data_IF_549393437323
#
_entry.id   IF_549393437323
#
_cell.length_a   1.000
_cell.length_b   1.000
_cell.length_c   1.000
_cell.angle_alpha   90.00
_cell.angle_beta   90.00
_cell.angle_gamma   90.00
#
_symmetry.space_group_name_H-M   'P 1'
#
loop_
_entity.id
_entity.type
_entity.pdbx_description
1 polymer ?
#
# COMPACT_ATOMS: atom_id res chain seq x y z
N UNK A 1 0.20 10.39 9.50
CA UNK A 1 -1.30 9.91 9.05
C UNK A 1 -1.18 8.20 9.46
N UNK A 2 -2.03 7.34 10.33
CA UNK A 2 -1.40 5.91 10.46
C UNK A 2 -2.45 5.21 9.20
N UNK A 3 -2.19 4.59 8.12
CA UNK A 3 -2.52 3.59 7.58
C UNK A 3 -2.56 2.51 7.64
N UNK A 4 -3.73 1.88 7.82
CA UNK A 4 -4.10 0.37 8.56
C UNK A 4 -4.48 -0.41 7.45
N UNK A 5 -3.81 -1.46 7.01
CA UNK A 5 -4.20 -2.35 5.93
C UNK A 5 -4.59 -3.92 6.42
N UNK A 6 -5.78 -4.03 6.36
CA UNK A 6 -5.88 -5.70 7.06
C UNK A 6 -6.12 -6.73 5.40
N UNK A 7 -5.04 -7.64 5.65
CA UNK A 7 -4.63 -8.53 4.61
C UNK A 7 -4.70 -9.81 4.76
N UNK A 8 -5.40 -10.77 3.91
CA UNK A 8 -5.92 -11.95 3.66
C UNK A 8 -4.62 -12.68 2.86
N UNK A 9 -4.93 -13.95 2.94
CA UNK A 9 -3.89 -14.80 1.54
C UNK A 9 -4.47 -14.45 0.44
N UNK A 10 -5.88 -14.65 0.69
CA UNK A 10 -6.05 -14.46 -0.79
C UNK A 10 -5.91 -13.07 -1.54
N UNK A 11 -5.91 -11.90 -0.88
CA UNK A 11 -5.13 -11.10 -1.38
C UNK A 11 -3.94 -10.26 -1.42
N UNK A 12 -2.95 -11.54 -1.04
CA UNK A 12 -1.40 -11.64 -1.09
C UNK A 12 -1.13 -12.57 -2.49
N UNK A 13 -2.23 -13.38 -2.87
CA UNK A 13 -2.03 -14.30 -3.82
C UNK A 13 -2.88 -13.68 -5.34
N UNK A 14 -3.47 -12.38 -4.86
CA UNK A 14 -4.35 -11.33 -5.66
C UNK A 14 -3.20 -10.28 -6.22
N UNK A 15 -2.37 -10.19 -5.11
CA UNK A 15 -1.48 -8.59 -5.88
C UNK A 15 -0.12 -9.90 -5.94
N UNK A 16 0.05 -10.96 -6.38
CA UNK A 16 0.93 -11.92 -6.60
C UNK A 16 2.29 -11.70 -5.40
N UNK A 17 1.99 -11.39 -4.09
CA UNK A 17 3.07 -11.33 -3.07
C UNK A 17 3.23 -12.64 -2.53
N UNK A 18 4.78 -13.18 -2.31
CA UNK A 18 4.73 -14.32 -1.76
C UNK A 18 4.90 -13.67 0.25
N UNK A 19 4.78 -12.53 0.52
CA UNK A 19 5.02 -12.36 1.97
C UNK A 19 4.39 -11.24 2.32
N UNK A 20 3.96 -10.79 3.56
CA UNK A 20 3.59 -9.53 4.26
C UNK A 20 4.75 -8.71 3.81
N UNK A 21 5.77 -8.60 4.00
CA UNK A 21 7.07 -7.84 3.66
C UNK A 21 7.09 -7.03 2.27
N UNK A 22 6.49 -8.34 1.06
CA UNK A 22 6.21 -7.73 0.00
C UNK A 22 4.97 -7.08 -0.80
N UNK A 23 4.25 -7.52 0.00
CA UNK A 23 3.10 -6.89 -0.10
C UNK A 23 3.27 -5.54 0.44
N UNK A 24 3.78 -5.29 1.56
CA UNK A 24 4.23 -3.47 2.73
C UNK A 24 4.70 -2.59 1.79
N UNK A 25 5.85 -3.51 0.90
CA UNK A 25 7.22 -2.51 0.34
C UNK A 25 6.12 -2.13 -1.21
N UNK A 26 5.21 -3.09 -1.63
CA UNK A 26 4.70 -3.11 -2.96
C UNK A 26 3.45 -1.62 -2.77
N UNK A 27 3.17 -1.65 -1.29
CA UNK A 27 1.74 -0.70 -1.33
C UNK A 27 2.83 0.87 -1.03
N UNK A 28 4.02 0.72 -0.34
CA UNK A 28 4.42 1.77 0.11
C UNK A 28 5.16 2.01 -1.30
N UNK A 29 5.59 2.00 -2.28
CA UNK A 29 6.44 2.00 -3.60
C UNK A 29 4.63 3.01 -4.34
N UNK A 30 3.48 2.26 -4.04
CA UNK A 30 2.30 2.69 -4.61
C UNK A 30 2.44 3.75 -3.97
N UNK A 31 2.18 4.53 -2.72
CA UNK A 31 1.86 5.36 -2.10
C UNK A 31 2.69 6.41 -2.19
N UNK A 32 3.94 6.05 -2.08
CA UNK A 32 5.17 7.09 -2.15
C UNK A 32 5.64 7.42 -4.04
N UNK A 33 5.21 6.89 -4.71
CA UNK A 33 5.50 6.79 -6.01
C UNK A 33 4.45 7.55 -6.52
N UNK A 34 3.16 7.38 -6.64
CA UNK A 34 1.74 8.04 -6.70
C UNK A 34 1.29 7.13 -7.63
N UNK A 35 0.06 6.94 -6.98
CA UNK A 35 -0.74 6.13 -8.20
C UNK A 35 -1.22 7.60 -9.14
N UNK A 36 -0.48 7.81 -10.38
CA UNK A 36 -1.08 8.95 -11.44
C UNK A 36 -2.33 8.56 -11.38
N UNK A 37 -3.47 9.75 -10.72
CA UNK A 37 -5.01 9.76 -11.40
C UNK A 37 -4.50 9.87 -12.65
N UNK A 38 -5.68 9.54 -13.07
CA UNK A 38 -5.68 9.53 -14.44
C UNK A 38 -6.01 10.93 -15.25
N UNK A 39 -5.82 12.31 -14.42
CA UNK A 39 -5.48 13.68 -14.71
C UNK A 39 -3.89 13.86 -14.51
N UNK A 40 -3.22 13.08 -14.08
CA UNK A 40 -1.55 13.86 -13.96
C UNK A 40 -1.36 14.30 -12.60
N UNK A 41 -2.38 14.42 -11.61
CA UNK A 41 -2.32 14.76 -10.75
C UNK A 41 -0.82 14.39 -9.74
N UNK A 42 -0.18 14.94 -9.41
CA UNK A 42 0.44 14.41 -7.91
C UNK A 42 -0.19 14.34 -6.75
N UNK A 43 -0.26 12.81 -6.29
CA UNK A 43 -0.49 12.72 -5.30
C UNK A 43 -0.67 13.39 -4.27
N UNK A 44 -1.51 13.43 -3.42
CA UNK A 44 -1.49 14.95 -3.11
C UNK A 44 -1.01 14.87 -1.70
N UNK A 45 -0.22 16.26 -1.25
CA UNK A 45 0.98 16.81 -0.49
C UNK A 45 0.76 16.28 1.11
N UNK A 46 -0.53 15.38 0.93
CA UNK A 46 -0.68 14.79 2.42
C UNK A 46 -0.14 13.33 3.32
N UNK A 47 0.43 12.96 1.93
CA UNK A 47 1.39 11.68 2.34
C UNK A 47 2.61 11.48 2.49
N UNK A 48 2.84 12.82 2.63
CA UNK A 48 4.35 13.22 3.16
C UNK A 48 5.45 12.61 4.13
N UNK A 49 4.20 12.14 5.44
CA UNK A 49 4.61 11.60 6.44
C UNK A 49 3.28 10.38 6.90
N UNK A 50 3.41 9.10 6.60
CA UNK A 50 2.63 8.04 7.24
C UNK A 50 3.33 7.03 8.07
N UNK A 51 3.06 6.63 8.78
CA UNK A 51 3.25 4.93 9.21
C UNK A 51 2.10 4.16 8.74
N UNK A 52 2.56 2.68 7.85
CA UNK A 52 1.61 1.86 7.50
C UNK A 52 2.50 0.63 8.55
N UNK A 53 0.84 -0.04 9.08
CA UNK A 53 0.38 -1.11 9.20
C UNK A 53 0.03 -1.86 8.71
N UNK A 54 0.61 -3.37 8.29
CA UNK A 54 -0.25 -4.24 7.85
C UNK A 54 -0.07 -5.51 8.44
N UNK A 55 -1.51 -6.00 8.38
CA UNK A 55 -2.10 -7.02 9.37
C UNK A 55 -2.72 -8.06 8.90
N UNK A 56 -2.37 -9.06 8.83
CA UNK A 56 -2.48 -10.78 8.45
C UNK A 56 -4.08 -10.68 9.26
N UNK A 57 -5.03 -11.37 8.39
CA UNK A 57 -6.18 -11.20 8.78
C UNK A 57 -6.24 -12.64 8.05
N UNK A 58 -7.34 -13.97 8.81
CA UNK A 58 -7.71 -15.02 8.18
C UNK A 58 -8.53 -15.32 7.06
#
# INVERSE_FOLDING_TARGET
MIIRIEVSDADLQAMECDSLDEFEEQIRNQLDNGVVTSDGGAGADWMTEYDLEVIKVD
#
